data_IF_704197641262
#
_entry.id   IF_704197641262
#
_cell.length_a   1.000
_cell.length_b   1.000
_cell.length_c   1.000
_cell.angle_alpha   90.00
_cell.angle_beta   90.00
_cell.angle_gamma   90.00
#
_symmetry.space_group_name_H-M   'P 1'
#
loop_
_entity.id
_entity.type
_entity.pdbx_description
1 polymer ?
#
# COMPACT_ATOMS: atom_id res chain seq x y z
N UNK A 1 5.73 11.02 15.52
CA UNK A 1 5.14 12.10 16.41
C UNK A 1 4.75 12.83 17.50
N UNK A 2 5.30 11.95 18.62
CA UNK A 2 5.97 12.48 20.04
C UNK A 2 6.81 13.36 19.69
N UNK A 3 7.73 12.45 19.05
CA UNK A 3 9.06 13.63 19.05
C UNK A 3 9.29 14.95 18.33
N UNK A 4 8.28 14.84 17.27
CA UNK A 4 8.24 16.57 16.67
C UNK A 4 8.23 17.38 17.44
N UNK A 5 6.80 17.12 18.35
CA UNK A 5 5.88 18.04 19.56
C UNK A 5 7.18 18.68 20.26
N UNK A 6 7.74 17.78 21.20
CA UNK A 6 8.91 17.52 21.88
C UNK A 6 9.91 18.89 21.78
N UNK A 7 10.63 18.50 20.22
CA UNK A 7 11.38 19.19 19.70
C UNK A 7 11.35 21.03 19.51
N UNK A 8 9.54 21.34 19.08
CA UNK A 8 9.60 22.44 18.66
C UNK A 8 9.13 23.23 20.00
N UNK A 9 8.62 22.33 21.15
CA UNK A 9 8.62 22.75 22.61
C UNK A 9 9.53 23.62 22.99
N UNK A 10 10.69 23.01 22.66
CA UNK A 10 12.13 22.88 23.19
C UNK A 10 12.81 24.09 22.11
N UNK A 11 12.70 24.41 20.81
CA UNK A 11 13.00 24.96 20.17
C UNK A 11 12.17 27.03 20.86
N UNK A 12 10.95 26.13 20.53
CA UNK A 12 10.39 27.46 21.31
C UNK A 12 10.68 27.99 22.91
N UNK A 13 11.04 27.26 24.22
CA UNK A 13 11.42 27.58 24.66
C UNK A 13 12.89 28.34 24.96
N UNK A 14 13.83 27.76 24.06
CA UNK A 14 14.84 28.77 23.40
C UNK A 14 14.55 30.19 23.16
N UNK A 15 14.05 30.14 22.26
CA UNK A 15 13.65 31.43 21.30
C UNK A 15 12.78 32.66 22.55
N UNK A 16 12.06 31.83 23.48
CA UNK A 16 11.86 33.09 24.96
C UNK A 16 12.58 33.15 25.58
N UNK A 17 13.10 32.20 25.74
CA UNK A 17 14.24 32.76 27.21
C UNK A 17 15.18 33.81 26.74
N UNK A 18 15.62 33.87 25.27
CA UNK A 18 16.19 34.50 24.48
C UNK A 18 16.04 35.99 24.41
N UNK A 19 14.61 36.12 23.70
CA UNK A 19 14.31 37.05 23.66
C UNK A 19 13.47 38.41 24.74
N UNK A 20 14.41 39.52 24.79
CA UNK A 20 14.02 40.56 25.67
C UNK A 20 13.12 41.39 25.10
N UNK A 21 11.49 40.82 25.33
CA UNK A 21 10.59 41.41 24.36
C UNK A 21 9.48 41.00 23.85
N UNK A 22 8.50 41.70 23.49
CA UNK A 22 7.19 41.36 23.29
C UNK A 22 7.37 40.30 21.50
N UNK A 23 8.32 40.68 20.89
CA UNK A 23 8.69 39.91 19.57
C UNK A 23 8.09 38.32 20.03
N UNK A 24 8.67 37.89 20.82
CA UNK A 24 8.39 36.24 21.37
C UNK A 24 6.54 36.39 21.06
N UNK A 25 5.23 36.69 21.33
CA UNK A 25 4.06 36.75 21.29
C UNK A 25 4.01 36.32 19.13
N UNK A 26 4.78 37.80 19.06
CA UNK A 26 4.66 37.52 17.46
C UNK A 26 4.88 36.49 16.72
N UNK A 27 5.89 35.54 16.89
CA UNK A 27 6.90 33.96 16.52
C UNK A 27 5.65 33.21 17.27
N UNK A 28 4.99 33.29 18.81
CA UNK A 28 3.89 32.41 18.95
C UNK A 28 3.01 31.81 17.92
N UNK A 29 2.35 33.36 17.73
CA UNK A 29 0.89 33.39 16.90
C UNK A 29 1.52 32.86 15.24
N UNK A 30 2.38 33.34 14.96
CA UNK A 30 2.75 32.48 13.91
C UNK A 30 3.03 31.05 13.39
N UNK A 31 3.94 30.78 14.77
CA UNK A 31 4.44 29.47 14.82
C UNK A 31 2.94 27.95 15.03
N UNK A 32 2.02 28.74 15.52
CA UNK A 32 0.80 28.18 15.76
C UNK A 32 0.31 28.02 14.41
N UNK A 33 -0.40 28.87 14.38
CA UNK A 33 -0.44 28.83 12.83
C UNK A 33 -0.36 27.76 11.36
N UNK A 34 1.17 28.06 11.85
CA UNK A 34 2.11 27.28 10.96
C UNK A 34 1.49 25.31 11.48
N UNK A 35 1.68 25.15 12.54
CA UNK A 35 1.48 24.26 13.04
C UNK A 35 -0.11 23.25 12.88
N UNK A 36 -1.08 24.78 13.24
CA UNK A 36 -2.45 24.03 12.59
C UNK A 36 -2.56 23.54 10.92
N UNK A 37 -2.14 24.34 10.13
CA UNK A 37 -1.80 24.34 8.36
C UNK A 37 -1.22 22.67 8.58
N UNK A 38 0.16 22.74 9.24
CA UNK A 38 0.94 21.02 8.78
C UNK A 38 -0.04 20.00 9.73
N UNK A 39 -0.96 19.93 10.43
CA UNK A 39 -1.71 18.86 11.28
C UNK A 39 -2.68 19.07 10.42
N UNK A 40 -3.53 19.39 9.63
CA UNK A 40 -4.43 19.46 8.69
C UNK A 40 -4.23 18.60 7.53
N UNK A 41 -2.69 19.18 6.86
CA UNK A 41 -2.19 18.81 5.39
C UNK A 41 -2.10 17.24 6.14
N UNK A 42 -1.05 16.65 6.55
CA UNK A 42 -0.62 15.12 7.66
C UNK A 42 -1.86 14.64 7.67
N UNK A 43 -2.70 15.14 8.27
CA UNK A 43 -4.19 14.28 8.48
C UNK A 43 -4.68 13.97 7.26
N UNK A 44 -4.91 15.21 5.97
CA UNK A 44 -5.58 15.15 4.48
C UNK A 44 -5.20 13.48 4.17
N UNK A 45 -3.60 14.20 4.09
CA UNK A 45 -2.82 12.63 3.92
C UNK A 45 -2.84 11.65 4.05
N UNK A 46 -3.24 11.32 5.68
CA UNK A 46 -2.99 9.92 6.24
C UNK A 46 -4.56 9.42 6.03
N UNK A 47 -5.93 10.47 6.26
CA UNK A 47 -7.35 10.11 5.74
C UNK A 47 -7.00 9.29 4.43
N UNK A 48 -6.33 9.79 3.34
CA UNK A 48 -6.37 9.58 2.02
C UNK A 48 -5.93 7.85 1.64
N UNK A 49 -5.03 7.84 2.19
CA UNK A 49 -4.04 6.46 2.62
C UNK A 49 -4.69 5.36 3.13
N UNK A 50 -5.76 5.75 4.14
CA UNK A 50 -6.32 4.85 5.60
C UNK A 50 -8.07 4.31 4.13
N UNK A 51 -8.29 5.64 3.53
CA UNK A 51 -9.38 5.09 2.51
C UNK A 51 -8.83 4.40 1.40
N UNK A 52 -7.45 4.59 0.85
CA UNK A 52 -7.47 3.70 -0.63
C UNK A 52 -6.86 1.89 0.31
N UNK A 53 -6.13 1.71 1.73
CA UNK A 53 -6.50 0.58 2.25
C UNK A 53 -7.42 0.01 2.43
N UNK A 54 -8.52 1.13 3.05
CA UNK A 54 -9.98 0.34 3.33
C UNK A 54 -10.42 -0.17 2.15
N UNK A 55 -10.59 0.80 0.83
CA UNK A 55 -10.58 0.00 -0.71
C UNK A 55 -10.04 -1.27 -1.23
N UNK A 56 -9.06 -1.09 -1.08
CA UNK A 56 -8.23 -2.31 -1.39
C UNK A 56 -8.79 -3.49 -0.80
N UNK A 57 -8.78 -3.58 0.33
CA UNK A 57 -9.32 -4.48 1.39
C UNK A 57 -10.72 -5.25 1.05
N UNK A 58 -11.35 -4.19 0.92
CA UNK A 58 -13.20 -4.15 0.66
C UNK A 58 -12.77 -5.21 -0.89
N UNK A 59 -12.53 -4.29 -1.99
CA UNK A 59 -12.46 -5.32 -3.01
C UNK A 59 -11.47 -6.41 -3.25
N UNK A 60 -10.61 -7.00 -2.48
CA UNK A 60 -10.30 -7.66 -1.79
C UNK A 60 -11.23 -9.12 -1.22
N UNK A 61 -11.90 -8.90 -0.75
CA UNK A 61 -13.04 -9.69 0.14
C UNK A 61 -14.09 -10.13 -1.01
N UNK A 62 -13.97 -9.38 -2.32
CA UNK A 62 -14.99 -9.35 -3.47
C UNK A 62 -14.95 -10.66 -4.36
N UNK A 63 -13.37 -10.53 -4.44
CA UNK A 63 -12.42 -10.90 -5.45
C UNK A 63 -12.14 -12.56 -4.81
N UNK A 64 -12.67 -13.65 -5.40
CA UNK A 64 -12.61 -15.13 -5.25
C UNK A 64 -11.29 -15.81 -6.32
N UNK A 65 -11.04 -16.54 -5.65
CA UNK A 65 -9.50 -17.42 -6.53
C UNK A 65 -9.59 -18.55 -5.97
N UNK A 66 -9.34 -19.45 -6.53
CA UNK A 66 -9.14 -21.11 -6.16
C UNK A 66 -7.53 -21.27 -6.58
N UNK A 67 -7.05 -21.93 -5.43
CA UNK A 67 -5.88 -22.10 -5.12
C UNK A 67 -5.52 -24.12 -5.07
N UNK A 68 -5.04 -24.56 -5.91
CA UNK A 68 -5.02 -25.85 -5.93
C UNK A 68 -3.21 -26.51 -5.81
N UNK A 69 -3.17 -26.40 -4.76
CA UNK A 69 -1.86 -27.28 -4.30
C UNK A 69 -1.66 -28.83 -4.18
N UNK A 70 -0.71 -29.11 -5.07
CA UNK A 70 0.07 -30.82 -5.22
C UNK A 70 1.28 -30.74 -4.73
N UNK A 71 2.34 -31.73 -4.47
CA UNK A 71 3.91 -31.51 -4.50
C UNK A 71 4.46 -30.89 -4.85
N UNK A 72 4.08 -31.19 -6.07
CA UNK A 72 5.46 -29.67 -6.83
C UNK A 72 4.76 -29.35 -7.65
N UNK A 73 3.62 -28.97 -7.64
CA UNK A 73 2.30 -27.96 -8.41
C UNK A 73 1.54 -27.37 -7.84
N UNK A 74 1.70 -26.29 -8.52
CA UNK A 74 0.05 -25.41 -8.08
C UNK A 74 -0.38 -24.95 -9.11
N UNK A 75 -2.04 -24.75 -8.69
CA UNK A 75 -2.63 -23.92 -10.24
C UNK A 75 -3.40 -23.10 -9.50
N UNK A 76 -3.10 -21.78 -9.99
CA UNK A 76 -4.19 -20.44 -9.37
C UNK A 76 -5.15 -20.39 -10.58
N UNK A 77 -6.39 -20.28 -10.18
CA UNK A 77 -7.63 -19.80 -10.91
C UNK A 77 -8.16 -18.66 -10.43
N UNK A 78 -8.24 -17.83 -11.42
CA UNK A 78 -9.05 -16.43 -10.85
C UNK A 78 -10.05 -15.25 -12.06
N UNK A 79 -10.82 -14.71 -12.43
CA UNK A 79 -11.21 -14.00 -12.87
C UNK A 79 -10.63 -13.01 -12.82
N UNK A 80 -9.93 -12.24 -13.94
CA UNK A 80 -8.91 -10.89 -13.71
C UNK A 80 -10.01 -10.22 -15.07
N UNK A 81 -10.41 -8.76 -14.85
CA UNK A 81 -11.05 -8.24 -15.64
C UNK A 81 -10.78 -7.21 -17.26
N UNK A 82 -10.63 -7.72 -18.39
CA UNK A 82 -9.98 -6.61 -19.01
C UNK A 82 -9.48 -7.68 -20.25
N UNK A 83 -9.13 -7.12 -21.07
CA UNK A 83 -8.80 -8.10 -22.67
C UNK A 83 -6.91 -8.30 -22.40
N UNK A 84 -6.64 -9.61 -22.78
CA UNK A 84 -5.71 -10.27 -22.90
C UNK A 84 -4.25 -9.68 -22.62
N UNK A 85 -3.87 -8.91 -23.45
CA UNK A 85 -3.03 -7.87 -24.01
C UNK A 85 -2.94 -7.10 -22.71
N UNK A 86 -3.80 -6.79 -21.75
CA UNK A 86 -3.42 -6.26 -20.34
C UNK A 86 -3.37 -7.07 -19.30
N UNK A 87 -3.01 -8.17 -19.39
CA UNK A 87 -3.36 -9.05 -18.28
C UNK A 87 -1.36 -9.46 -18.13
N UNK A 88 -1.02 -8.72 -16.95
CA UNK A 88 0.46 -9.17 -16.75
C UNK A 88 0.41 -9.85 -15.11
N UNK A 89 1.27 -10.64 -15.09
CA UNK A 89 1.38 -11.69 -14.29
C UNK A 89 2.74 -11.55 -13.20
N UNK A 90 3.25 -11.40 -12.23
CA UNK A 90 4.55 -12.19 -11.88
C UNK A 90 4.76 -12.22 -10.16
N UNK A 91 5.48 -13.41 -10.35
CA UNK A 91 5.80 -13.96 -9.08
C UNK A 91 7.11 -13.50 -8.66
N UNK A 92 7.33 -13.28 -7.39
CA UNK A 92 8.38 -12.74 -6.87
C UNK A 92 8.28 -12.77 -5.35
N UNK A 93 9.38 -14.04 -4.63
CA UNK A 93 9.29 -13.81 -3.47
C UNK A 93 8.36 -14.60 -2.72
N UNK A 94 7.72 -15.43 -3.41
CA UNK A 94 6.30 -15.71 -2.59
C UNK A 94 4.93 -15.57 -2.77
N UNK A 95 5.06 -13.46 -3.51
CA UNK A 95 4.18 -12.89 -3.95
C UNK A 95 3.90 -13.23 -5.20
N UNK A 96 2.66 -13.55 -5.49
CA UNK A 96 2.14 -13.21 -6.72
C UNK A 96 1.32 -12.52 -6.90
N UNK A 97 1.51 -11.43 -7.95
CA UNK A 97 1.23 -10.32 -8.52
C UNK A 97 0.39 -10.27 -9.72
N UNK A 98 -0.88 -9.60 -9.84
CA UNK A 98 -1.71 -9.68 -11.20
C UNK A 98 -2.24 -8.86 -11.66
N UNK A 99 -2.09 -7.77 -12.49
CA UNK A 99 -2.52 -6.85 -13.02
C UNK A 99 -3.24 -7.28 -14.23
N UNK A 100 -4.26 -6.55 -14.12
CA UNK A 100 -5.57 -6.64 -15.87
C UNK A 100 -6.20 -5.15 -15.96
N UNK A 101 -7.09 -5.38 -16.55
CA UNK A 101 -7.56 -4.02 -16.88
C UNK A 101 -8.40 -3.14 -16.09
N UNK A 102 -9.09 -2.23 -16.51
CA UNK A 102 -9.76 -1.53 -15.18
C UNK A 102 -9.04 -1.00 -13.73
N UNK A 103 -7.62 -0.96 -13.99
CA UNK A 103 -7.05 -0.67 -12.61
C UNK A 103 -7.11 -1.78 -11.91
N UNK A 104 -7.52 -2.92 -12.21
CA UNK A 104 -7.33 -4.42 -11.57
C UNK A 104 -6.02 -4.87 -10.53
N UNK A 105 -5.15 -4.57 -9.40
CA UNK A 105 -4.32 -5.06 -9.38
C UNK A 105 -4.69 -5.58 -7.98
N UNK A 106 -4.24 -7.30 -7.97
CA UNK A 106 -3.91 -8.26 -6.80
C UNK A 106 -3.09 -8.69 -6.47
N UNK A 107 -2.56 -8.48 -4.97
CA UNK A 107 -1.19 -9.53 -4.75
C UNK A 107 -1.91 -10.75 -3.48
N UNK A 108 -1.37 -11.89 -4.06
CA UNK A 108 -1.55 -12.88 -3.05
C UNK A 108 -0.41 -13.47 -2.72
N UNK A 109 -0.59 -13.95 -1.25
CA UNK A 109 0.73 -14.59 -0.85
C UNK A 109 0.69 -15.81 -0.98
N UNK A 110 1.65 -16.70 -1.16
CA UNK A 110 1.38 -17.82 -1.34
C UNK A 110 2.42 -18.56 -0.48
N UNK A 111 1.91 -19.78 -0.23
CA UNK A 111 3.09 -20.41 0.87
C UNK A 111 3.80 -21.60 0.05
N UNK A 112 5.20 -20.67 -0.61
CA UNK A 112 5.85 -22.06 -1.24
C UNK A 112 6.94 -22.57 -0.24
N UNK A 113 7.01 -23.54 0.05
CA UNK A 113 7.89 -24.33 0.89
C UNK A 113 9.33 -24.55 0.05
N UNK A 114 8.97 -24.35 -1.37
CA UNK A 114 10.50 -24.65 -1.97
C UNK A 114 10.29 -23.42 -3.27
N UNK A 115 11.61 -23.46 -3.76
CA UNK A 115 11.88 -22.62 -5.09
C UNK A 115 10.98 -22.69 -6.13
N UNK A 116 9.30 -22.17 -6.54
CA UNK A 116 8.84 -22.25 -7.49
C UNK A 116 8.42 -21.17 -8.13
N UNK A 117 8.72 -21.46 -9.87
CA UNK A 117 7.89 -20.56 -10.72
C UNK A 117 7.01 -20.62 -11.76
N UNK A 118 6.69 -19.77 -12.45
CA UNK A 118 5.68 -19.35 -13.47
C UNK A 118 6.08 -20.23 -14.68
N UNK A 119 5.74 -21.20 -14.73
CA UNK A 119 5.50 -22.56 -15.67
C UNK A 119 4.98 -22.13 -17.18
N UNK A 120 3.92 -21.42 -16.81
CA UNK A 120 2.88 -21.45 -17.83
C UNK A 120 1.71 -20.73 -17.42
N UNK A 121 0.99 -19.61 -18.15
CA UNK A 121 -0.35 -18.66 -18.10
C UNK A 121 -0.92 -18.79 -18.97
N UNK A 122 -2.22 -18.81 -18.92
CA UNK A 122 -3.30 -18.88 -20.08
C UNK A 122 -4.72 -17.95 -19.10
N UNK A 123 -4.82 -17.37 -20.07
CA UNK A 123 -5.96 -16.11 -19.77
C UNK A 123 -7.30 -16.45 -21.29
N UNK A 124 -8.43 -16.64 -20.82
CA UNK A 124 -9.65 -16.93 -20.82
C UNK A 124 -10.65 -16.84 -21.40
N UNK A 125 -11.82 -15.92 -21.63
CA UNK A 125 -12.92 -15.45 -21.42
C UNK A 125 -12.76 -14.92 -19.84
N UNK A 126 -11.70 -14.17 -19.48
CA UNK A 126 -11.86 -13.28 -18.14
C UNK A 126 -11.30 -14.32 -17.38
N UNK A 127 -11.03 -15.39 -17.72
CA UNK A 127 -10.42 -16.52 -15.93
C UNK A 127 -8.71 -16.56 -17.03
N UNK A 128 -7.74 -16.22 -15.82
CA UNK A 128 -7.01 -16.24 -15.47
C UNK A 128 -6.48 -17.66 -14.90
N UNK A 129 -5.58 -18.59 -15.46
CA UNK A 129 -4.92 -19.76 -15.09
C UNK A 129 -3.38 -19.68 -15.09
N UNK A 130 -2.87 -19.68 -13.63
CA UNK A 130 -1.25 -19.77 -13.44
C UNK A 130 -0.88 -20.78 -13.28
N UNK A 131 0.00 -21.48 -13.90
CA UNK A 131 0.71 -22.69 -13.35
C UNK A 131 1.61 -22.80 -12.86
N UNK A 132 2.50 -22.75 -11.51
CA UNK A 132 3.69 -22.79 -10.60
C UNK A 132 4.07 -24.04 -10.52
N UNK A 133 5.07 -24.31 -10.66
CA UNK A 133 6.09 -25.41 -10.84
C UNK A 133 7.40 -25.30 -10.17
N UNK A 134 7.53 -26.40 -9.28
CA UNK A 134 9.49 -26.32 -8.95
C UNK A 134 9.95 -25.72 -9.81
N UNK A 135 11.06 -24.93 -9.84
CA UNK A 135 12.55 -24.30 -10.71
C UNK A 135 13.41 -25.39 -10.65
#
# INVERSE_FOLDING_TARGET
>A
MPLLALLFIGVMFVLLARSQGGVGFIFLAAASGLMIYWVREVKLIARSEDRRMSRDIEQQKDWVYDLIKNKDEMVFVAEVPGPEDQINVRLTAGLLRIKGGQNFTRDVPLELTQQMGISDYKYRNGVLTIKIQKI
#
